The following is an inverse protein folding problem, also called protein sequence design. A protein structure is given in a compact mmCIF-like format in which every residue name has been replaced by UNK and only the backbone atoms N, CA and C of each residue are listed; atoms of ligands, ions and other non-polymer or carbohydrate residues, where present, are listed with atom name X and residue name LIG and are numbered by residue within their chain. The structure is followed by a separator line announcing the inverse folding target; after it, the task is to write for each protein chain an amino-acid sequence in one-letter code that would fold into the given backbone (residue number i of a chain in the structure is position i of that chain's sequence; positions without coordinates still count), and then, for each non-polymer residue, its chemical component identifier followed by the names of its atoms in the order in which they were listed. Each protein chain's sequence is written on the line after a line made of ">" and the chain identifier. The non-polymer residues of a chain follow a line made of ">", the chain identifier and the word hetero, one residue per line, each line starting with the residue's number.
data_IF_550842996967
#
_entry.id   IF_550842996967
#
_cell.length_a   1.000
_cell.length_b   1.000
_cell.length_c   1.000
_cell.angle_alpha   90.00
_cell.angle_beta   90.00
_cell.angle_gamma   90.00
#
_symmetry.space_group_name_H-M   'P 1'
#
loop_
_entity.id
_entity.type
_entity.pdbx_description
1 polymer ?
#
# COMPACT_ATOMS: atom_id res chain seq x y z
N UNK A 1 14.58 -1.29 -11.46
CA UNK A 1 14.36 -0.31 -10.53
C UNK A 1 13.28 0.55 -10.51
N UNK A 2 12.78 1.74 -11.41
CA UNK A 2 11.61 2.40 -11.54
C UNK A 2 10.33 2.01 -11.80
N UNK A 3 10.26 0.15 -12.23
CA UNK A 3 9.06 0.03 -11.98
C UNK A 3 8.60 -0.83 -9.97
N UNK A 4 9.44 -1.60 -9.65
CA UNK A 4 9.21 -1.93 -8.90
C UNK A 4 9.08 -0.85 -7.42
N UNK A 5 9.96 0.38 -7.65
CA UNK A 5 9.78 1.62 -6.62
C UNK A 5 8.49 2.43 -6.83
N UNK A 6 8.45 2.49 -8.40
CA UNK A 6 6.53 2.98 -8.57
C UNK A 6 5.71 2.29 -7.96
N UNK A 7 5.47 0.74 -8.26
CA UNK A 7 4.68 -0.12 -7.75
C UNK A 7 4.45 -0.41 -5.91
N UNK A 8 5.86 -0.09 -5.32
CA UNK A 8 5.91 -0.19 -3.93
C UNK A 8 5.42 1.13 -3.14
N UNK A 9 5.60 2.60 -4.01
CA UNK A 9 5.00 3.72 -3.36
C UNK A 9 3.79 3.57 -3.26
N UNK A 10 3.16 3.33 -4.80
CA UNK A 10 1.65 3.68 -5.08
C UNK A 10 0.70 3.04 -4.11
N UNK A 11 1.25 1.60 -3.76
CA UNK A 11 0.77 0.58 -2.80
C UNK A 11 0.07 1.32 -1.92
N UNK A 12 0.81 2.14 -1.34
CA UNK A 12 0.41 2.92 0.11
C UNK A 12 -0.56 4.30 -0.04
N UNK A 13 -0.57 5.36 -1.40
CA UNK A 13 -1.54 5.77 -1.81
C UNK A 13 -2.66 5.08 -2.30
N UNK A 14 -2.55 3.72 -2.80
CA UNK A 14 -3.61 2.85 -2.69
C UNK A 14 -4.44 2.55 -1.67
N UNK A 15 -3.86 2.01 -0.85
CA UNK A 15 -4.43 2.25 0.43
C UNK A 15 -4.94 2.78 1.48
N UNK A 16 -4.45 4.10 1.41
CA UNK A 16 -4.95 5.15 2.09
C UNK A 16 -5.89 5.84 1.78
N UNK A 17 -6.20 5.93 -0.01
CA UNK A 17 -8.00 5.74 -0.51
C UNK A 17 -8.86 5.26 0.20
N UNK A 18 -8.52 3.46 -0.25
CA UNK A 18 -8.92 2.38 0.26
C UNK A 18 -9.52 2.75 1.61
N UNK A 19 -8.62 3.02 2.74
CA UNK A 19 -8.77 3.28 4.17
C UNK A 19 -10.06 4.27 4.70
N UNK A 20 -10.02 5.57 4.07
CA UNK A 20 -10.92 6.64 3.56
C UNK A 20 -12.02 6.06 3.07
N UNK A 21 -12.38 5.48 2.37
CA UNK A 21 -13.66 4.52 1.71
C UNK A 21 -14.77 3.66 2.17
N UNK A 22 -13.54 3.07 3.72
CA UNK A 22 -13.72 2.16 4.26
C UNK A 22 -14.38 2.66 5.65
N UNK A 23 -13.90 3.65 6.04
CA UNK A 23 -14.55 4.60 6.66
C UNK A 23 -15.92 5.16 6.77
N UNK A 24 -15.89 5.37 5.31
CA UNK A 24 -17.11 5.78 5.14
C UNK A 24 -18.29 4.70 4.45
N UNK A 25 -19.22 4.73 6.08
CA UNK A 25 -20.04 2.93 5.95
C UNK A 25 -21.02 2.68 4.89
N UNK A 26 -21.57 4.38 4.15
CA UNK A 26 -22.41 4.54 3.10
C UNK A 26 -21.47 3.59 1.83
N UNK A 27 -20.62 4.02 1.20
CA UNK A 27 -19.76 3.56 0.44
C UNK A 27 -19.34 2.08 1.00
N UNK A 28 -19.07 1.30 2.02
CA UNK A 28 -18.46 0.48 2.20
C UNK A 28 -19.43 -1.12 1.79
N UNK A 29 -20.83 -0.61 2.14
CA UNK A 29 -22.07 -1.53 2.07
C UNK A 29 -22.44 -1.89 0.81
N UNK A 30 -22.23 -0.84 -0.33
CA UNK A 30 -22.47 -0.87 -1.58
C UNK A 30 -21.36 -0.88 -2.55
N UNK A 31 -20.01 -0.97 -2.42
CA UNK A 31 -18.42 -1.03 -2.98
C UNK A 31 -17.69 -1.85 -2.55
N UNK A 32 -17.48 -3.05 -3.40
CA UNK A 32 -15.88 -4.11 -2.98
C UNK A 32 -15.19 -3.34 -2.84
N UNK A 33 -14.71 -2.33 -1.65
CA UNK A 33 -13.42 -1.89 -1.13
C UNK A 33 -11.75 -2.38 -1.43
N UNK A 34 -12.12 -3.83 -1.78
CA UNK A 34 -10.90 -4.43 -2.05
C UNK A 34 -10.84 -4.65 -3.66
N UNK A 35 -11.77 -5.00 -3.68
CA UNK A 35 -11.82 -4.63 -5.58
C UNK A 35 -11.23 -2.92 -6.47
N UNK A 36 -11.80 -2.00 -5.35
CA UNK A 36 -10.90 -0.52 -5.64
C UNK A 36 -9.61 -0.25 -5.17
N UNK A 37 -9.37 -0.75 -4.16
CA UNK A 37 -7.97 -1.02 -3.62
C UNK A 37 -7.42 -1.30 -5.34
N UNK A 38 -7.27 -2.51 -5.87
CA UNK A 38 -6.44 -2.86 -7.02
C UNK A 38 -6.58 -2.04 -7.97
N UNK A 39 -7.80 -1.67 -8.55
CA UNK A 39 -8.25 -0.78 -9.31
C UNK A 39 -7.64 0.73 -9.39
N UNK A 40 -7.62 1.15 -8.03
CA UNK A 40 -6.51 2.49 -7.75
C UNK A 40 -4.94 1.87 -7.43
N UNK A 41 -4.89 0.74 -7.53
CA UNK A 41 -2.96 0.62 -7.37
C UNK A 41 -2.91 0.74 -8.72
N UNK A 42 -3.04 0.19 -9.28
CA UNK A 42 -2.84 0.16 -10.82
C UNK A 42 -3.15 1.40 -11.62
N UNK A 43 -4.07 2.02 -11.19
CA UNK A 43 -3.94 3.56 -12.15
C UNK A 43 -3.01 4.37 -11.25
N UNK A 44 -2.63 4.51 -9.67
CA UNK A 44 -1.64 5.62 -9.12
C UNK A 44 -0.54 4.92 -10.20
N UNK A 45 -0.32 3.60 -10.56
CA UNK A 45 1.44 3.07 -10.70
C UNK A 45 1.13 3.40 -12.38
N UNK A 46 0.37 3.38 -13.54
CA UNK A 46 0.30 4.14 -14.85
C UNK A 46 0.64 5.74 -14.74
N UNK A 47 0.14 6.62 -13.75
CA UNK A 47 0.26 7.98 -13.27
C UNK A 47 1.83 8.23 -13.15
N UNK A 48 2.20 7.42 -11.56
CA UNK A 48 3.08 8.06 -11.35
C UNK A 48 4.15 7.50 -12.05
N UNK A 49 4.25 6.21 -12.77
CA UNK A 49 5.19 5.68 -13.94
C UNK A 49 5.51 6.44 -14.35
N UNK A 50 4.53 7.04 -15.17
CA UNK A 50 4.95 8.36 -16.38
C UNK A 50 5.48 9.97 -16.13
N UNK A 51 4.91 10.21 -14.48
CA UNK A 51 5.35 11.41 -14.35
C UNK A 51 6.70 11.12 -12.94
N UNK A 52 7.01 10.09 -12.99
CA UNK A 52 8.41 9.36 -12.03
C UNK A 52 10.02 10.51 -12.45
N UNK A 53 9.91 11.30 -11.47
CA UNK A 53 11.09 12.32 -11.98
C UNK A 53 11.77 12.56 -10.53
N UNK A 54 12.08 11.41 -9.91
CA UNK A 54 12.72 11.35 -8.30
C UNK A 54 13.85 11.08 -8.46
N UNK A 55 14.60 12.09 -8.00
CA UNK A 55 15.98 12.74 -8.20
C UNK A 55 16.64 11.20 -7.15
N UNK A 56 16.09 11.50 -5.72
CA UNK A 56 16.55 10.58 -4.71
C UNK A 56 15.42 9.12 -3.93
N UNK A 57 14.97 8.51 -4.85
CA UNK A 57 14.22 7.36 -4.60
C UNK A 57 14.06 6.87 -3.34
N UNK A 58 14.95 6.40 -2.59
CA UNK A 58 14.80 5.76 -1.25
C UNK A 58 15.02 7.34 -0.67
N UNK A 59 15.11 7.91 -0.44
CA UNK A 59 14.77 9.11 0.59
C UNK A 59 12.99 9.52 -0.32
N UNK A 60 12.77 9.56 -0.98
CA UNK A 60 11.53 10.16 -1.08
C UNK A 60 10.21 8.77 -0.63
N UNK A 61 10.94 7.30 -0.97
CA UNK A 61 10.33 5.76 -0.20
C UNK A 61 10.18 5.93 1.18
N UNK A 62 10.87 6.47 1.66
CA UNK A 62 10.99 6.40 3.42
C UNK A 62 9.87 7.69 3.78
N UNK A 63 9.89 8.65 3.46
CA UNK A 63 9.15 9.57 3.37
C UNK A 63 7.42 9.19 3.54
N UNK A 64 7.61 8.70 1.76
CA UNK A 64 6.29 8.14 1.68
C UNK A 64 5.74 7.14 2.80
N UNK A 65 6.23 6.44 3.12
CA UNK A 65 6.39 5.38 4.28
C UNK A 65 5.73 6.05 5.26
N UNK A 66 6.45 6.73 5.49
CA UNK A 66 6.19 8.14 7.00
C UNK A 66 5.07 8.38 7.18
N UNK A 67 5.08 9.26 6.28
CA UNK A 67 3.52 10.11 5.80
C UNK A 67 2.09 8.89 5.36
N UNK A 68 2.26 7.71 4.86
CA UNK A 68 1.41 6.55 5.25
C UNK A 68 1.45 6.37 6.67
N UNK A 69 2.03 6.12 7.57
CA UNK A 69 1.80 5.33 8.85
C UNK A 69 1.35 6.55 9.73
N UNK A 70 1.54 7.96 9.93
CA UNK A 70 0.61 8.74 9.78
C UNK A 70 -0.61 9.04 9.75
N UNK A 71 -0.88 9.01 8.26
CA UNK A 71 -2.33 9.47 7.54
C UNK A 71 -3.17 7.93 8.14
N UNK A 72 -2.29 6.78 7.82
CA UNK A 72 -3.32 5.92 8.15
C UNK A 72 -3.62 5.97 9.76
N UNK A 73 -2.85 5.78 10.76
CA UNK A 73 -3.36 6.28 12.29
C UNK A 73 -4.24 6.68 11.86
N UNK A 74 -4.36 8.06 11.59
CA UNK A 74 -5.34 9.26 11.46
C UNK A 74 -6.80 8.99 10.84
N UNK A 75 -6.74 7.75 10.22
CA UNK A 75 -7.65 7.88 9.62
C UNK A 75 -8.41 6.69 10.35
N UNK A 76 -7.84 5.71 10.12
CA UNK A 76 -8.35 4.31 10.90
C UNK A 76 -8.36 3.85 12.70
N UNK A 77 -7.29 5.06 13.37
CA UNK A 77 -7.04 4.45 14.64
C UNK A 77 -6.23 3.35 14.90
N UNK A 78 -5.72 2.87 15.66
CA UNK A 78 -4.61 1.93 16.28
C UNK A 78 -5.28 0.83 16.02
N UNK A 79 -6.41 0.50 16.68
CA UNK A 79 -6.97 -0.98 16.55
C UNK A 79 -7.92 -1.09 15.11
N UNK A 80 -8.25 -0.33 14.39
CA UNK A 80 -8.47 -0.58 12.76
C UNK A 80 -7.29 -0.61 12.15
N UNK A 81 -5.99 -0.65 12.28
CA UNK A 81 -4.66 -0.98 11.38
C UNK A 81 -4.49 -2.27 11.63
N UNK A 82 -4.89 -3.11 12.96
CA UNK A 82 -4.58 -4.65 12.67
C UNK A 82 -5.82 -5.30 11.38
N UNK A 83 -6.56 -4.63 11.54
CA UNK A 83 -8.02 -5.39 10.42
C UNK A 83 -8.55 -5.32 9.38
N UNK A 84 -8.08 -3.99 9.52
CA UNK A 84 -8.81 -3.24 8.20
C UNK A 84 -7.60 -3.42 6.72
N UNK A 85 -6.29 -3.14 6.64
CA UNK A 85 -5.74 -3.00 5.63
C UNK A 85 -5.75 -4.83 5.34
N UNK A 86 -5.63 -6.18 6.12
CA UNK A 86 -5.77 -7.37 5.71
C UNK A 86 -7.30 -7.59 5.55
N UNK A 87 -8.27 -6.80 5.94
CA UNK A 87 -9.92 -7.29 5.45
C UNK A 87 -9.90 -6.88 3.95
N UNK A 88 -9.51 -5.64 3.56
CA UNK A 88 -9.94 -4.70 2.66
C UNK A 88 -9.30 -5.94 1.31
N UNK A 89 -7.21 -6.42 1.85
CA UNK A 89 -7.15 -7.01 0.49
C UNK A 89 -7.77 -8.44 0.50
N UNK A 90 -8.16 -8.88 1.66
CA UNK A 90 -8.82 -10.53 1.13
C UNK A 90 -9.99 -10.68 0.65
N UNK A 91 -10.80 -9.40 0.64
CA UNK A 91 -12.51 -9.12 -0.28
C UNK A 91 -11.72 -8.65 -1.57
N UNK A 92 -11.04 -8.08 -1.96
CA UNK A 92 -10.32 -7.96 -3.17
C UNK A 92 -10.20 -9.41 -3.73
N UNK A 93 -9.37 -10.08 -3.04
CA UNK A 93 -8.72 -11.12 -3.95
C UNK A 93 -9.78 -12.59 -4.29
N UNK A 94 -10.91 -12.47 -3.22
CA UNK A 94 -12.28 -12.88 -3.32
C UNK A 94 -12.18 -13.88 -2.62
N UNK A 95 -11.07 -14.37 -1.51
CA UNK A 95 -10.78 -15.30 -0.43
C UNK A 95 -11.42 -15.71 0.55
N UNK A 96 -12.37 -14.59 0.48
CA UNK A 96 -13.50 -14.84 2.02
C UNK A 96 -13.44 -16.16 2.52
N UNK A 97 -13.01 -16.76 3.45
CA UNK A 97 -12.93 -17.87 4.10
C UNK A 97 -11.56 -19.06 4.16
N UNK A 98 -10.88 -18.48 2.69
CA UNK A 98 -9.62 -19.46 2.59
C UNK A 98 -8.44 -18.93 3.51
N UNK A 99 -8.04 -17.31 3.82
CA UNK A 99 -7.16 -16.82 3.99
C UNK A 99 -7.64 -16.58 5.38
N UNK A 100 -6.66 -16.64 6.05
CA UNK A 100 -6.48 -16.02 7.69
C UNK A 100 -5.93 -14.52 7.55
N UNK A 101 -6.94 -13.55 8.08
CA UNK A 101 -6.28 -12.72 8.22
C UNK A 101 -4.95 -11.96 8.73
N UNK A 102 -4.50 -12.98 9.84
CA UNK A 102 -3.36 -12.98 10.07
C UNK A 102 -1.97 -12.74 8.99
N UNK A 103 -2.41 -13.98 8.02
CA UNK A 103 -1.52 -14.44 7.24
C UNK A 103 -1.47 -13.25 6.08
N UNK A 104 -2.22 -12.66 5.63
CA UNK A 104 -2.34 -11.60 5.14
C UNK A 104 -1.73 -10.65 5.75
N UNK A 105 -1.86 -9.99 7.02
CA UNK A 105 -0.97 -9.14 7.04
C UNK A 105 0.42 -9.43 7.68
N UNK A 106 0.89 -10.85 7.72
CA UNK A 106 1.79 -10.95 7.87
C UNK A 106 2.82 -10.65 6.61
N UNK A 107 2.20 -10.94 5.23
CA UNK A 107 2.97 -10.94 3.90
C UNK A 107 2.91 -9.41 4.06
N UNK A 108 1.75 -8.53 4.25
CA UNK A 108 1.63 -7.11 4.28
C UNK A 108 3.17 -6.35 4.79
N UNK A 109 3.36 -6.82 6.07
CA UNK A 109 4.27 -6.40 6.66
C UNK A 109 5.82 -6.82 6.06
N UNK A 110 6.09 -7.93 5.68
CA UNK A 110 6.82 -8.23 4.81
C UNK A 110 7.35 -7.84 3.67
N UNK A 111 6.62 -7.17 2.66
CA UNK A 111 6.65 -6.58 1.64
C UNK A 111 6.79 -5.10 1.75
N UNK A 112 6.19 -4.26 3.13
CA UNK A 112 6.97 -3.30 3.30
C UNK A 112 8.09 -3.28 3.78
N UNK A 113 8.71 -4.42 4.57
CA UNK A 113 10.01 -4.06 5.18
C UNK A 113 11.15 -4.58 3.92
N UNK A 114 10.54 -5.52 3.40
CA UNK A 114 11.24 -5.90 2.27
C UNK A 114 11.60 -4.73 1.01
N UNK A 115 10.51 -4.23 0.66
CA UNK A 115 10.60 -3.56 -0.43
C UNK A 115 11.61 -2.69 -0.20
N UNK A 116 11.43 -1.78 1.16
CA UNK A 116 12.71 -0.33 1.95
C UNK A 116 14.44 -1.26 1.58
N UNK A 117 14.43 -2.57 2.07
CA UNK A 117 15.35 -3.55 2.17
C UNK A 117 16.06 -3.11 0.29
N UNK A 118 15.19 -3.73 -0.15
CA UNK A 118 15.57 -3.88 -1.72
C UNK A 118 15.82 -2.17 -2.09
N UNK A 119 15.11 -1.45 -2.26
CA UNK A 119 15.36 0.19 -2.97
C UNK A 119 16.44 0.36 -2.10
N UNK A 120 17.11 0.20 -0.67
CA UNK A 120 18.50 0.71 -0.20
C UNK A 120 19.56 0.14 -0.73
N UNK A 121 19.51 -1.52 -0.56
CA UNK A 121 20.46 -2.50 -1.39
C UNK A 121 20.64 -2.10 -2.98
N UNK A 122 19.74 -1.52 -3.52
CA UNK A 122 20.08 -1.40 -5.27
C UNK A 122 20.41 0.22 -5.01
N UNK A 123 19.88 0.97 -4.29
CA UNK A 123 20.66 2.51 -4.44
C UNK A 123 22.05 2.11 -4.04
N UNK A 124 22.57 1.19 -3.09
CA UNK A 124 23.95 1.24 -2.95
C UNK A 124 24.86 0.92 -3.91
N UNK A 125 24.07 -0.50 -4.54
CA UNK A 125 24.58 -1.13 -5.97
C UNK A 125 24.80 -0.07 -6.68
N UNK A 126 24.04 0.90 -7.53
CA UNK A 126 24.10 1.62 -8.07
C UNK A 126 24.94 2.74 -8.62
N UNK A 127 26.03 3.14 -7.27
CA UNK A 127 26.56 4.07 -6.59
C UNK A 127 28.33 3.56 -6.89
N UNK A 128 28.38 2.21 -6.94
CA UNK A 128 29.67 1.17 -7.29
C UNK A 128 29.65 1.03 -8.39
#
# INVERSE_FOLDING_TARGET
>A
MKFFTVLYNTLFWSLLVSFIMFKNTWIEMRINIGTVLFILWILFFIIFYKLYFIKNIFKFSIINLIIFAILSLIILKPKGLIYIPSSIIREGLHLTGILNLNVINAVLIIFIISGILLIYIFKKLKRV
#
